data_IF_210836372720
#
_entry.id   IF_210836372720
#
_cell.length_a   1.000
_cell.length_b   1.000
_cell.length_c   1.000
_cell.angle_alpha   90.00
_cell.angle_beta   90.00
_cell.angle_gamma   90.00
#
_symmetry.space_group_name_H-M   'P 1'
#
loop_
_entity.id
_entity.type
_entity.pdbx_description
1 polymer ?
#
# COMPACT_ATOMS: atom_id res chain seq x y z
N UNK A 1 -28.31 -15.07 -8.57
CA UNK A 1 -27.48 -15.50 -7.10
C UNK A 1 -26.70 -14.18 -7.02
N UNK A 2 -26.78 -13.78 -5.82
CA UNK A 2 -25.69 -12.16 -5.23
C UNK A 2 -24.94 -12.92 -4.35
N UNK A 3 -23.80 -12.02 -4.78
CA UNK A 3 -22.66 -12.75 -3.95
C UNK A 3 -22.93 -11.05 -3.15
N UNK A 4 -22.89 -11.25 -1.58
CA UNK A 4 -23.23 -10.70 -0.31
C UNK A 4 -21.58 -9.97 0.16
N UNK A 5 -21.59 -8.72 -0.52
CA UNK A 5 -20.64 -8.60 0.12
C UNK A 5 -20.69 -7.76 1.73
N UNK A 6 -19.87 -7.80 2.67
CA UNK A 6 -19.71 -7.56 3.99
C UNK A 6 -19.20 -6.13 4.18
N UNK A 7 -20.30 -5.26 4.09
CA UNK A 7 -19.85 -3.37 4.14
C UNK A 7 -19.76 -2.81 5.26
N UNK A 8 -20.19 -3.84 6.67
CA UNK A 8 -19.84 -3.54 7.51
C UNK A 8 -19.48 -4.90 8.54
N UNK A 9 -19.20 -4.80 9.84
CA UNK A 9 -18.80 -5.96 10.87
C UNK A 9 -19.77 -5.81 12.52
N UNK A 10 -19.63 -6.42 12.55
CA UNK A 10 -19.57 -6.41 14.59
C UNK A 10 -18.42 -6.39 14.94
N UNK A 11 -17.60 -5.44 16.10
CA UNK A 11 -16.82 -5.46 16.87
C UNK A 11 -17.15 -6.46 18.20
N UNK A 12 -16.83 -7.30 18.78
CA UNK A 12 -17.24 -7.88 20.32
C UNK A 12 -15.51 -7.52 21.12
N UNK A 13 -16.04 -6.93 21.47
CA UNK A 13 -14.36 -6.39 22.39
C UNK A 13 -15.29 -6.54 23.94
N UNK A 14 -14.72 -7.62 24.67
CA UNK A 14 -15.47 -7.85 26.41
C UNK A 14 -16.95 -7.77 26.67
N UNK A 15 -17.43 -7.08 26.93
CA UNK A 15 -19.00 -6.22 27.29
C UNK A 15 -19.74 -5.11 25.96
N UNK A 16 -18.77 -4.71 24.87
CA UNK A 16 -19.14 -3.65 24.49
C UNK A 16 -19.02 -4.66 22.90
N UNK A 17 -20.57 -4.01 22.27
CA UNK A 17 -20.78 -4.37 20.73
C UNK A 17 -21.02 -2.99 19.88
N UNK A 18 -20.27 -3.12 18.96
CA UNK A 18 -20.32 -1.92 18.25
C UNK A 18 -20.54 -2.92 16.93
N UNK A 19 -21.45 -2.02 15.81
CA UNK A 19 -21.29 -2.19 14.27
C UNK A 19 -20.58 -0.99 13.58
N UNK A 20 -19.37 -1.61 12.60
CA UNK A 20 -18.25 -0.69 12.16
C UNK A 20 -18.72 -0.46 10.55
N UNK A 21 -18.56 0.51 10.13
CA UNK A 21 -18.38 0.45 8.75
C UNK A 21 -16.79 -0.32 8.26
N UNK A 22 -17.01 -0.97 6.81
CA UNK A 22 -15.59 -1.38 6.36
C UNK A 22 -15.01 0.13 6.28
N UNK A 23 -15.15 1.16 6.09
CA UNK A 23 -14.22 2.33 5.84
C UNK A 23 -13.79 3.06 6.57
N UNK A 24 -14.35 2.44 8.33
CA UNK A 24 -14.30 3.08 9.82
C UNK A 24 -13.16 1.99 10.11
N UNK A 25 -13.35 0.85 9.77
CA UNK A 25 -12.37 -0.13 10.46
C UNK A 25 -10.91 0.39 10.74
N UNK A 26 -10.41 0.68 9.00
CA UNK A 26 -9.32 1.21 9.30
C UNK A 26 -8.62 2.58 10.21
N UNK A 27 -10.04 3.26 10.64
CA UNK A 27 -9.66 5.03 11.29
C UNK A 27 -9.28 4.41 12.94
N UNK A 28 -9.41 3.22 13.26
CA UNK A 28 -9.81 2.74 14.84
C UNK A 28 -8.50 3.15 15.28
N UNK A 29 -7.94 3.58 16.22
CA UNK A 29 -6.42 3.64 17.03
C UNK A 29 -5.97 2.07 17.40
N UNK A 30 -6.98 0.96 17.89
CA UNK A 30 -6.78 -0.35 18.47
C UNK A 30 -7.15 -0.98 17.24
N UNK A 31 -6.73 -0.41 15.94
CA UNK A 31 -7.29 -1.49 14.64
C UNK A 31 -6.00 -2.88 14.96
N UNK A 32 -5.51 -3.05 15.23
CA UNK A 32 -4.75 -4.54 15.92
C UNK A 32 -5.68 -5.75 16.50
N UNK A 33 -6.23 -4.98 17.47
CA UNK A 33 -7.28 -5.47 18.12
C UNK A 33 -8.66 -5.60 17.53
N UNK A 34 -9.32 -5.05 16.86
CA UNK A 34 -10.32 -4.66 16.08
C UNK A 34 -10.47 -6.13 14.84
N UNK A 35 -9.38 -5.87 14.76
CA UNK A 35 -9.75 -6.74 13.27
C UNK A 35 -9.29 -8.67 13.44
N UNK A 36 -8.97 -8.99 14.95
CA UNK A 36 -9.30 -10.00 15.46
C UNK A 36 -10.40 -10.26 15.78
N UNK A 37 -11.70 -9.16 16.53
CA UNK A 37 -12.69 -9.34 17.11
C UNK A 37 -13.71 -8.89 16.09
N UNK A 38 -13.75 -9.11 14.43
CA UNK A 38 -15.05 -8.64 13.18
C UNK A 38 -15.21 -9.86 13.40
N UNK A 39 -16.78 -10.03 13.84
CA UNK A 39 -18.17 -10.66 13.38
C UNK A 39 -19.06 -10.30 12.57
N UNK A 40 -20.05 -11.14 11.68
CA UNK A 40 -21.36 -10.90 11.50
C UNK A 40 -21.69 -10.19 11.73
N UNK A 41 -22.37 -8.92 11.16
CA UNK A 41 -22.98 -7.96 11.67
C UNK A 41 -24.82 -8.23 11.96
N UNK A 42 -24.83 -9.70 11.51
CA UNK A 42 -26.27 -10.29 12.12
C UNK A 42 -26.21 -10.79 13.56
N UNK A 43 -27.59 -9.84 14.62
CA UNK A 43 -27.64 -10.43 15.59
C UNK A 43 -27.97 -12.30 16.00
N UNK A 44 -28.16 -12.70 14.84
CA UNK A 44 -28.04 -14.34 14.88
C UNK A 44 -27.16 -15.14 14.34
N UNK A 45 -25.95 -14.35 14.48
CA UNK A 45 -24.77 -15.10 13.62
C UNK A 45 -23.63 -14.48 14.24
N UNK A 46 -22.98 -15.99 15.07
CA UNK A 46 -21.41 -15.30 15.34
C UNK A 46 -20.27 -15.78 14.72
N UNK A 47 -20.64 -15.61 13.41
CA UNK A 47 -19.50 -16.03 12.28
C UNK A 47 -18.34 -15.24 12.29
N UNK A 48 -17.19 -15.25 12.63
CA UNK A 48 -16.25 -14.54 12.37
C UNK A 48 -15.75 -13.89 10.71
N UNK A 49 -15.72 -12.50 10.61
CA UNK A 49 -15.65 -12.08 9.75
C UNK A 49 -13.90 -11.91 9.77
N UNK A 50 -12.97 -11.80 8.15
CA UNK A 50 -11.39 -11.47 8.09
C UNK A 50 -11.93 -9.92 7.49
N UNK A 51 -10.86 -9.23 7.48
CA UNK A 51 -10.43 -7.90 7.21
C UNK A 51 -9.44 -7.95 6.66
N UNK A 52 -9.65 -8.12 5.12
CA UNK A 52 -8.25 -8.47 3.98
C UNK A 52 -8.12 -6.96 3.43
N UNK A 53 -6.90 -6.60 3.45
CA UNK A 53 -6.30 -5.03 2.94
C UNK A 53 -6.19 -5.84 1.32
N UNK A 54 -6.30 -5.05 0.65
CA UNK A 54 -5.77 -5.16 -0.99
C UNK A 54 -4.66 -3.75 -1.51
N UNK A 55 -4.24 -4.03 -2.76
CA UNK A 55 -3.63 -3.18 -2.61
C UNK A 55 -4.19 -1.39 -2.53
N UNK A 56 -5.55 -1.60 -3.30
CA UNK A 56 -6.51 -0.40 -2.71
C UNK A 56 -7.56 -1.07 -2.16
N UNK A 57 -7.36 -0.03 -1.40
CA UNK A 57 -9.25 -0.30 -0.33
C UNK A 57 -8.34 -1.75 0.31
N UNK A 58 -10.20 -2.16 1.32
CA UNK A 58 -10.59 -3.14 2.45
C UNK A 58 -11.38 -4.01 1.27
N UNK A 59 -11.32 -4.99 2.22
CA UNK A 59 -12.93 -6.02 2.30
C UNK A 59 -13.21 -6.81 2.89
N UNK A 60 -14.25 -7.22 3.67
CA UNK A 60 -14.15 -8.34 4.70
C UNK A 60 -15.10 -9.60 4.18
N UNK A 61 -14.21 -10.69 4.40
CA UNK A 61 -14.95 -12.19 3.87
C UNK A 61 -15.20 -12.87 4.48
N UNK A 62 -15.57 -14.15 4.59
CA UNK A 62 -16.07 -15.28 5.81
C UNK A 62 -14.80 -15.53 6.23
N UNK A 63 -14.74 -16.06 7.44
CA UNK A 63 -13.31 -16.59 8.09
C UNK A 63 -13.55 -17.85 8.08
N UNK A 64 -12.48 -18.74 7.04
CA UNK A 64 -12.40 -20.21 6.73
C UNK A 64 -13.05 -21.16 7.94
N UNK A 65 -12.32 -20.66 9.31
CA UNK A 65 -12.64 -21.65 10.28
C UNK A 65 -14.50 -21.66 11.01
N UNK A 66 -14.88 -20.71 10.64
CA UNK A 66 -16.40 -19.88 11.42
C UNK A 66 -17.29 -20.12 10.41
N UNK A 67 -18.30 -20.95 10.81
CA UNK A 67 -19.44 -21.26 9.46
C UNK A 67 -20.75 -19.76 10.30
N UNK A 68 -21.27 -19.80 9.07
CA UNK A 68 -22.52 -18.59 9.46
C UNK A 68 -23.75 -19.21 10.09
N UNK A 69 -24.65 -19.02 10.48
CA UNK A 69 -26.31 -19.85 11.10
C UNK A 69 -27.36 -19.78 9.73
N UNK A 70 -27.59 -20.90 9.72
CA UNK A 70 -28.69 -20.99 8.26
C UNK A 70 -29.17 -20.04 7.98
N UNK A 71 -29.86 -19.77 9.50
CA UNK A 71 -30.61 -17.76 9.95
C UNK A 71 -30.37 -16.68 9.35
N UNK A 72 -28.85 -16.99 9.16
CA UNK A 72 -28.12 -15.72 9.01
C UNK A 72 -28.99 -15.13 7.28
N UNK A 73 -29.19 -14.11 7.78
CA UNK A 73 -29.83 -12.95 6.42
C UNK A 73 -28.77 -12.73 5.36
N UNK A 74 -27.46 -12.72 5.71
CA UNK A 74 -26.51 -12.19 4.96
C UNK A 74 -25.06 -13.32 4.38
N UNK A 75 -26.08 -14.43 4.87
CA UNK A 75 -25.65 -15.96 4.17
C UNK A 75 -26.59 -16.52 3.06
N UNK A 76 -25.56 -16.42 2.18
CA UNK A 76 -25.78 -17.16 1.04
C UNK A 76 -24.95 -18.39 0.81
N UNK A 77 -25.67 -19.44 0.43
CA UNK A 77 -24.68 -21.03 0.01
C UNK A 77 -23.96 -20.72 -0.92
N UNK A 78 -22.59 -20.30 -0.93
CA UNK A 78 -21.64 -20.15 -2.40
C UNK A 78 -21.52 -21.54 -3.45
N UNK A 79 -22.41 -21.32 -4.47
CA UNK A 79 -22.32 -22.53 -5.17
C UNK A 79 -20.67 -21.81 -5.87
N UNK A 80 -19.96 -23.11 -5.26
CA UNK A 80 -18.36 -22.88 -5.05
C UNK A 80 -18.24 -23.39 -6.90
N UNK A 81 -17.56 -22.18 -7.42
CA UNK A 81 -17.42 -22.29 -8.85
C UNK A 81 -16.19 -22.53 -9.18
N UNK A 82 -15.82 -23.89 -9.65
CA UNK A 82 -14.69 -24.42 -10.15
C UNK A 82 -13.64 -23.23 -10.78
N UNK A 83 -12.77 -22.98 -9.65
CA UNK A 83 -11.91 -21.77 -9.85
C UNK A 83 -10.83 -22.76 -11.16
N UNK A 84 -10.18 -21.90 -12.18
CA UNK A 84 -9.18 -22.18 -12.94
C UNK A 84 -8.33 -22.17 -12.15
N UNK A 85 -7.30 -23.67 -12.22
CA UNK A 85 -6.24 -23.34 -11.19
C UNK A 85 -5.17 -22.95 -11.96
N UNK A 86 -4.52 -21.77 -11.77
CA UNK A 86 -3.35 -21.01 -11.97
C UNK A 86 -2.42 -21.44 -10.59
N UNK A 87 -0.91 -21.87 -11.67
CA UNK A 87 -0.10 -22.46 -10.14
C UNK A 87 0.63 -21.08 -10.77
N UNK A 88 1.37 -20.84 -9.40
CA UNK A 88 2.41 -19.61 -9.17
C UNK A 88 3.77 -20.02 -9.24
N UNK A 89 4.70 -19.39 -10.21
CA UNK A 89 6.17 -19.79 -9.85
C UNK A 89 6.49 -18.30 -8.98
N UNK A 90 7.23 -18.70 -7.87
CA UNK A 90 7.56 -17.36 -7.69
C UNK A 90 9.09 -16.91 -7.88
N UNK A 91 9.18 -15.60 -8.09
CA UNK A 91 10.87 -15.42 -8.89
C UNK A 91 11.07 -14.01 -8.06
N UNK A 92 12.33 -13.94 -7.75
CA UNK A 92 12.74 -12.75 -7.52
C UNK A 92 13.02 -11.10 -8.57
N UNK A 93 12.59 -10.65 -8.33
CA UNK A 93 12.96 -9.37 -9.35
C UNK A 93 12.24 -7.92 -8.87
N UNK A 94 12.54 -7.03 -9.95
CA UNK A 94 12.13 -5.50 -9.97
C UNK A 94 10.78 -5.36 -10.19
N UNK A 95 10.30 -4.02 -9.78
CA UNK A 95 9.31 -3.47 -10.19
C UNK A 95 9.24 -3.14 -11.79
N UNK A 96 8.78 -3.00 -12.45
CA UNK A 96 8.92 -2.42 -14.22
C UNK A 96 8.93 -0.63 -13.76
N UNK A 97 9.54 0.24 -14.28
CA UNK A 97 9.17 1.80 -14.88
C UNK A 97 7.72 2.15 -14.50
N UNK A 98 6.97 1.77 -15.21
CA UNK A 98 5.34 1.37 -15.68
C UNK A 98 4.99 1.35 -14.46
N UNK A 99 5.20 0.41 -13.18
CA UNK A 99 4.52 0.03 -12.39
C UNK A 99 4.93 0.61 -11.29
N UNK A 100 5.86 1.04 -11.06
CA UNK A 100 6.71 2.14 -9.84
C UNK A 100 5.68 3.63 -10.50
N UNK A 101 5.72 4.09 -11.76
CA UNK A 101 4.48 5.45 -11.97
C UNK A 101 3.43 4.94 -11.48
N UNK A 102 2.59 3.50 -11.63
CA UNK A 102 1.58 3.63 -11.58
C UNK A 102 0.85 3.36 -10.05
N UNK A 103 1.75 2.88 -9.49
CA UNK A 103 1.70 2.53 -7.82
C UNK A 103 2.09 3.78 -7.34
N UNK A 104 2.68 4.76 -7.14
CA UNK A 104 3.12 6.59 -6.72
C UNK A 104 2.04 6.64 -7.04
N UNK A 105 1.81 7.15 -8.71
CA UNK A 105 0.05 7.54 -8.88
C UNK A 105 -0.84 7.38 -7.99
N UNK A 106 -1.08 6.11 -7.83
CA UNK A 106 -1.92 5.19 -6.28
C UNK A 106 -1.55 6.23 -4.79
N UNK A 107 -0.75 6.26 -4.55
CA UNK A 107 -0.16 6.10 -3.13
C UNK A 107 -0.37 8.11 -3.14
N UNK A 108 0.62 8.96 -4.40
CA UNK A 108 0.48 10.35 -4.22
C UNK A 108 -1.49 10.52 -4.35
N UNK A 109 -2.33 10.18 -4.90
CA UNK A 109 -3.54 10.74 -5.19
C UNK A 109 -4.46 10.51 -3.46
N UNK A 110 -3.54 8.86 -3.01
CA UNK A 110 -4.60 8.46 -1.27
C UNK A 110 -3.57 9.67 -0.52
N UNK A 111 -3.14 10.26 -0.40
CA UNK A 111 -2.29 11.36 0.84
C UNK A 111 -2.72 12.80 0.28
N UNK A 112 -3.02 13.07 -1.34
CA UNK A 112 -3.94 14.30 -1.46
C UNK A 112 -5.16 13.86 -1.30
N UNK A 113 -6.01 13.20 -1.48
CA UNK A 113 -7.27 12.84 -0.96
C UNK A 113 -7.73 13.09 0.51
N UNK A 114 -6.38 12.48 1.15
CA UNK A 114 -6.66 12.45 2.34
C UNK A 114 -6.33 14.16 3.35
N UNK A 115 -5.57 14.74 2.80
CA UNK A 115 -4.95 15.91 2.93
C UNK A 115 -6.14 17.49 2.02
N UNK A 116 -6.55 17.19 1.03
CA UNK A 116 -7.70 17.39 0.79
C UNK A 116 -8.91 16.82 0.28
N UNK A 117 -9.78 16.50 0.99
CA UNK A 117 -10.84 15.94 1.07
C UNK A 117 -11.78 16.21 -0.19
N UNK A 118 -11.58 15.96 -1.25
CA UNK A 118 -12.73 16.29 -2.11
C UNK A 118 -13.91 15.54 -1.78
N UNK A 119 -14.96 16.29 -2.20
CA UNK A 119 -16.36 16.08 -2.24
C UNK A 119 -16.65 14.73 -2.86
N UNK A 120 -17.10 13.81 -2.38
CA UNK A 120 -17.54 12.87 -3.59
C UNK A 120 -18.15 13.21 -5.12
N UNK A 121 -18.18 13.80 -5.45
CA UNK A 121 -19.58 14.11 -6.80
C UNK A 121 -19.84 12.16 -6.78
N UNK A 122 -21.47 12.31 -6.74
CA UNK A 122 -22.17 11.31 -6.95
C UNK A 122 -21.67 10.41 -8.26
N UNK A 123 -21.13 9.31 -8.64
CA UNK A 123 -20.29 8.91 -9.42
C UNK A 123 -21.70 8.60 -10.33
N UNK A 124 -22.03 8.68 -11.64
CA UNK A 124 -23.31 8.24 -12.21
C UNK A 124 -22.87 6.39 -12.54
N UNK A 125 -23.57 5.69 -12.13
CA UNK A 125 -23.30 4.41 -12.04
C UNK A 125 -22.54 4.13 -13.63
N UNK A 126 -22.00 3.39 -13.72
CA UNK A 126 -21.27 2.93 -14.59
C UNK A 126 -21.97 1.73 -15.38
N UNK A 127 -22.79 1.65 -16.21
CA UNK A 127 -23.22 0.42 -16.93
C UNK A 127 -22.41 -0.48 -17.18
N UNK A 128 -22.66 -1.46 -15.95
CA UNK A 128 -21.74 -2.97 -15.94
C UNK A 128 -21.94 -3.65 -17.85
N UNK A 129 -20.64 -3.55 -18.19
CA UNK A 129 -20.23 -4.36 -19.37
C UNK A 129 -21.47 -5.55 -19.25
N UNK A 130 -22.04 -6.35 -19.37
CA UNK A 130 -22.73 -7.85 -19.30
C UNK A 130 -21.42 -8.34 -19.69
N UNK A 131 -20.40 -8.99 -19.01
CA UNK A 131 -19.44 -10.14 -19.01
C UNK A 131 -20.14 -11.58 -19.66
N UNK A 132 -19.90 -11.55 -20.68
CA UNK A 132 -20.23 -13.27 -21.30
C UNK A 132 -19.40 -13.99 -20.15
N UNK A 133 -20.99 -14.84 -19.60
CA UNK A 133 -20.48 -16.19 -19.15
C UNK A 133 -19.52 -17.33 -19.84
N UNK A 134 -18.51 -17.14 -19.39
CA UNK A 134 -17.46 -18.25 -20.44
C UNK A 134 -18.09 -19.63 -19.83
N UNK A 135 -18.31 -20.32 -20.80
CA UNK A 135 -18.38 -21.52 -20.74
C UNK A 135 -17.70 -22.48 -20.58
N UNK A 136 -17.24 -22.95 -19.42
CA UNK A 136 -16.21 -23.70 -19.11
C UNK A 136 -16.31 -25.51 -19.82
N UNK A 137 -15.34 -25.78 -20.51
CA UNK A 137 -15.29 -27.71 -20.88
C UNK A 137 -14.95 -27.85 -19.72
N UNK A 138 -14.64 -29.23 -19.18
CA UNK A 138 -14.44 -29.91 -18.07
C UNK A 138 -12.62 -30.23 -18.39
N UNK A 139 -12.10 -29.50 -19.36
CA UNK A 139 -10.45 -29.55 -19.48
C UNK A 139 -10.42 -27.98 -18.16
N UNK A 140 -9.42 -28.70 -16.99
CA UNK A 140 -8.60 -27.64 -15.93
C UNK A 140 -7.08 -27.20 -16.69
N UNK A 141 -7.41 -25.88 -17.37
CA UNK A 141 -6.17 -25.33 -17.99
C UNK A 141 -5.71 -24.83 -16.60
N UNK A 142 -4.86 -25.78 -16.09
CA UNK A 142 -3.56 -25.33 -15.49
C UNK A 142 -2.50 -24.29 -16.18
N UNK A 143 -2.78 -23.01 -15.94
CA UNK A 143 -2.28 -21.75 -16.43
C UNK A 143 -0.79 -21.41 -15.33
N UNK A 144 0.29 -21.87 -15.91
CA UNK A 144 1.33 -20.97 -15.18
C UNK A 144 2.06 -19.62 -15.05
N UNK A 145 1.63 -18.82 -14.07
CA UNK A 145 2.39 -17.38 -13.74
C UNK A 145 3.12 -17.47 -13.31
N UNK A 146 4.26 -16.14 -13.78
CA UNK A 146 5.08 -15.71 -12.45
C UNK A 146 4.82 -14.57 -11.86
N UNK A 147 5.01 -15.15 -10.27
CA UNK A 147 4.48 -13.79 -9.55
C UNK A 147 5.93 -13.73 -9.16
N UNK A 148 6.32 -12.47 -9.31
CA UNK A 148 7.18 -11.49 -8.80
C UNK A 148 7.74 -11.35 -7.18
N UNK A 149 8.40 -11.89 -6.52
CA UNK A 149 8.99 -11.24 -5.22
C UNK A 149 9.97 -10.02 -5.13
N UNK A 150 9.40 -9.24 -4.74
CA UNK A 150 10.42 -7.99 -4.71
C UNK A 150 11.67 -7.86 -4.67
N UNK A 151 13.02 -7.57 -5.34
CA UNK A 151 14.21 -7.26 -5.25
C UNK A 151 14.60 -6.51 -5.75
N UNK A 152 15.66 -5.68 -4.68
CA UNK A 152 16.11 -4.47 -5.44
C UNK A 152 17.04 -4.47 -6.28
N UNK A 153 17.88 -5.86 -6.33
CA UNK A 153 19.02 -5.51 -7.20
C UNK A 153 18.99 -6.87 -8.43
N UNK A 154 17.41 -7.58 -8.12
CA UNK A 154 17.04 -8.11 -9.27
C UNK A 154 16.56 -7.48 -10.74
N UNK A 155 16.95 -8.25 -11.70
CA UNK A 155 16.16 -7.86 -12.81
C UNK A 155 14.79 -7.55 -13.02
N UNK A 156 13.66 -7.20 -14.01
CA UNK A 156 12.64 -6.39 -14.55
C UNK A 156 12.65 -8.27 -14.97
N UNK A 157 11.48 -9.21 -14.84
CA UNK A 157 10.81 -10.35 -15.14
C UNK A 157 9.80 -9.81 -16.46
N UNK A 158 10.52 -10.32 -17.58
CA UNK A 158 9.77 -10.54 -18.46
C UNK A 158 9.09 -12.02 -18.80
N UNK A 159 8.11 -12.13 -19.29
CA UNK A 159 7.70 -13.08 -19.79
C UNK A 159 7.57 -13.24 -21.14
N UNK A 160 8.61 -14.52 -21.79
CA UNK A 160 8.62 -15.00 -22.86
C UNK A 160 7.62 -16.19 -23.57
N UNK A 161 6.06 -15.79 -23.58
CA UNK A 161 5.08 -17.16 -23.63
C UNK A 161 4.18 -16.66 -23.24
N UNK A 162 2.68 -17.80 -22.56
CA UNK A 162 1.71 -17.74 -22.32
C UNK A 162 1.37 -17.76 -20.75
N UNK A 163 1.41 -16.78 -20.37
CA UNK A 163 1.13 -16.61 -18.71
C UNK A 163 0.96 -15.12 -18.26
N UNK A 164 1.22 -14.88 -17.32
CA UNK A 164 0.80 -13.07 -16.86
C UNK A 164 1.69 -13.34 -15.97
N UNK A 165 2.91 -12.56 -15.61
CA UNK A 165 3.59 -11.62 -14.54
C UNK A 165 2.93 -10.89 -13.72
N UNK A 166 2.84 -11.15 -12.26
CA UNK A 166 1.94 -10.35 -11.40
C UNK A 166 3.33 -10.16 -10.91
N UNK A 167 3.76 -8.39 -10.73
CA UNK A 167 4.19 -7.47 -10.52
C UNK A 167 4.17 -7.68 -8.98
N UNK A 168 5.48 -7.19 -8.29
CA UNK A 168 5.15 -7.38 -6.68
C UNK A 168 4.31 -6.14 -6.28
N UNK A 169 3.21 -6.69 -5.17
CA UNK A 169 2.36 -5.83 -4.94
C UNK A 169 2.83 -4.58 -3.70
N UNK A 170 2.23 -3.43 -3.72
CA UNK A 170 2.72 -2.38 -2.75
C UNK A 170 1.09 -1.98 -2.30
N UNK A 171 0.80 -2.43 -0.90
CA UNK A 171 0.11 -1.97 -0.32
C UNK A 171 -0.16 -0.86 -0.05
N UNK A 172 -1.22 0.01 -0.28
CA UNK A 172 -1.58 1.93 -0.02
C UNK A 172 -2.19 1.69 1.72
N UNK A 173 -1.28 2.18 2.67
CA UNK A 173 -1.84 1.88 4.50
C UNK A 173 -1.04 3.56 4.54
N UNK A 174 -1.33 4.08 5.67
CA UNK A 174 -0.91 5.34 6.11
C UNK A 174 -0.17 4.79 7.66
N UNK A 175 0.40 5.50 7.71
CA UNK A 175 1.37 4.85 9.02
C UNK A 175 1.02 4.70 10.01
N UNK A 176 -0.24 5.69 10.88
CA UNK A 176 -1.12 4.89 11.64
C UNK A 176 -2.10 4.18 11.55
N UNK A 177 -1.89 3.19 10.40
CA UNK A 177 -2.76 1.98 10.26
C UNK A 177 -1.87 0.85 10.11
N UNK A 178 -0.54 0.61 9.84
CA UNK A 178 0.40 -0.17 9.55
C UNK A 178 0.33 -1.20 11.08
N UNK A 179 0.36 -2.01 11.01
CA UNK A 179 -0.08 -3.48 12.24
C UNK A 179 1.20 -4.22 11.89
N UNK A 180 1.37 -5.31 13.12
CA UNK A 180 2.19 -6.52 12.80
C UNK A 180 1.79 -7.38 11.49
N UNK A 181 1.06 -7.32 11.49
CA UNK A 181 0.25 -8.25 10.18
C UNK A 181 0.94 -7.68 8.61
N UNK A 182 1.12 -6.35 8.64
CA UNK A 182 2.28 -5.77 7.41
C UNK A 182 3.19 -5.95 7.99
N UNK A 183 3.97 -6.79 8.39
CA UNK A 183 5.20 -7.07 8.52
C UNK A 183 5.82 -7.77 7.60
N UNK A 184 7.17 -7.51 6.86
CA UNK A 184 7.44 -8.20 5.82
C UNK A 184 6.82 -8.10 4.19
N UNK A 185 5.96 -6.93 4.01
CA UNK A 185 5.59 -6.49 3.29
C UNK A 185 6.00 -5.38 2.46
N UNK A 186 5.99 -5.07 1.20
CA UNK A 186 5.69 -3.91 0.37
C UNK A 186 4.55 -3.07 0.45
N UNK A 187 5.06 -1.63 0.98
CA UNK A 187 3.97 -0.20 1.50
C UNK A 187 3.73 0.78 0.68
N UNK A 188 3.04 0.88 0.07
CA UNK A 188 2.72 2.52 -0.25
C UNK A 188 2.16 3.60 0.79
N UNK A 189 3.13 4.55 1.39
CA UNK A 189 2.39 5.58 2.19
C UNK A 189 3.44 6.85 2.13
N UNK A 190 2.94 7.41 2.88
CA UNK A 190 3.05 9.07 2.94
C UNK A 190 3.30 9.59 4.00
N UNK A 191 3.99 10.77 4.78
CA UNK A 191 4.34 10.88 5.96
C UNK A 191 4.62 12.42 5.52
N UNK A 192 4.57 13.45 6.30
CA UNK A 192 5.04 15.01 6.67
C UNK A 192 6.32 14.90 7.21
N UNK A 193 7.75 15.38 6.05
CA UNK A 193 9.41 15.08 6.90
C UNK A 193 9.37 16.00 7.77
N UNK A 194 9.77 15.56 8.58
CA UNK A 194 10.22 16.49 9.96
C UNK A 194 12.01 16.69 10.12
N UNK A 195 12.65 15.97 9.67
CA UNK A 195 13.75 15.98 9.60
C UNK A 195 14.36 14.79 8.48
N UNK A 196 15.67 15.39 7.87
CA UNK A 196 16.54 14.39 7.03
C UNK A 196 17.98 14.56 7.32
N UNK A 197 18.61 13.16 7.99
CA UNK A 197 19.58 13.04 7.88
C UNK A 197 20.40 12.23 6.89
N UNK A 198 21.73 12.17 6.58
CA UNK A 198 22.54 12.22 5.18
C UNK A 198 23.92 11.86 5.33
N UNK A 199 24.14 10.72 5.13
CA UNK A 199 25.68 10.58 5.41
C UNK A 199 26.56 10.61 4.25
N UNK A 200 27.95 10.46 4.32
CA UNK A 200 28.75 11.01 3.12
C UNK A 200 29.02 9.93 2.35
N UNK A 201 29.75 9.91 1.09
CA UNK A 201 29.68 9.27 -0.05
C UNK A 201 30.10 7.37 0.64
N UNK A 202 31.27 7.63 1.27
CA UNK A 202 32.09 6.57 1.11
C UNK A 202 31.47 5.65 1.81
N UNK A 203 30.04 5.94 2.87
CA UNK A 203 29.01 5.03 3.19
C UNK A 203 27.89 5.80 2.93
N UNK A 204 27.00 5.32 1.55
CA UNK A 204 26.27 6.60 1.51
C UNK A 204 24.63 5.27 2.22
N UNK A 205 24.50 6.47 2.98
CA UNK A 205 22.96 6.17 3.92
C UNK A 205 22.00 7.25 4.47
N UNK A 206 20.96 7.31 4.45
CA UNK A 206 20.15 8.08 4.57
C UNK A 206 18.50 8.15 5.48
N UNK A 207 18.43 8.72 6.42
CA UNK A 207 17.21 8.73 7.15
C UNK A 207 16.54 9.96 6.78
N UNK A 208 14.97 9.75 6.59
CA UNK A 208 13.80 10.69 6.93
C UNK A 208 13.12 10.60 7.68
N UNK A 209 12.91 11.14 8.75
CA UNK A 209 12.05 11.21 9.95
C UNK A 209 10.74 11.82 9.22
N UNK A 210 9.85 11.72 9.83
CA UNK A 210 8.30 11.48 9.55
C UNK A 210 7.33 11.63 10.30
N UNK A 211 5.84 12.34 10.24
CA UNK A 211 5.27 11.69 11.05
C UNK A 211 3.75 11.87 10.15
N UNK A 212 2.78 11.08 10.52
CA UNK A 212 1.54 11.48 10.13
C UNK A 212 0.37 11.40 10.53
N UNK A 213 -0.43 11.96 11.08
CA UNK A 213 -1.60 11.52 12.03
C UNK A 213 -1.48 11.12 13.61
N UNK A 214 -0.29 11.67 14.16
CA UNK A 214 0.22 11.33 15.40
C UNK A 214 1.06 10.25 15.42
N UNK A 215 1.82 9.31 14.53
CA UNK A 215 2.42 8.16 14.24
C UNK A 215 3.45 9.11 13.42
N UNK A 216 4.76 8.48 14.14
CA UNK A 216 6.07 8.62 13.64
C UNK A 216 6.65 7.70 13.18
N UNK A 217 7.36 7.83 12.02
CA UNK A 217 7.96 6.70 10.72
C UNK A 217 9.07 7.51 11.09
N UNK A 218 10.60 6.47 10.86
CA UNK A 218 11.67 6.64 9.98
C UNK A 218 11.83 5.82 8.73
N UNK A 219 11.93 7.11 7.62
CA UNK A 219 12.20 5.87 5.97
C UNK A 219 13.62 5.86 5.71
N UNK A 220 14.23 4.91 5.94
CA UNK A 220 15.48 4.55 5.90
C UNK A 220 15.99 4.21 4.46
N UNK A 221 16.73 5.26 3.57
CA UNK A 221 17.79 5.12 2.69
C UNK A 221 18.76 3.90 2.63
N UNK A 222 18.89 2.55 2.88
CA UNK A 222 20.23 1.70 2.86
C UNK A 222 21.26 2.07 1.58
N UNK A 223 21.76 1.56 1.51
CA UNK A 223 23.34 1.73 0.09
C UNK A 223 22.21 1.34 -0.84
N UNK A 224 21.36 0.26 -1.46
CA UNK A 224 20.73 -0.34 -2.13
C UNK A 224 20.44 1.39 -3.09
N UNK A 225 19.66 2.50 -2.37
CA UNK A 225 19.23 3.28 -2.73
C UNK A 225 19.83 4.08 -3.72
N UNK A 226 21.04 3.87 -3.05
CA UNK A 226 22.15 4.85 -3.64
C UNK A 226 22.77 4.37 -5.48
N UNK A 227 22.80 3.35 -5.15
CA UNK A 227 23.04 1.95 -6.26
C UNK A 227 22.17 1.90 -7.35
N UNK A 228 20.96 1.99 -7.00
CA UNK A 228 19.50 0.76 -7.87
C UNK A 228 18.52 2.58 -8.03
N UNK A 229 19.21 3.00 -9.58
CA UNK A 229 18.23 4.13 -9.79
C UNK A 229 18.02 3.78 -11.62
N UNK A 230 16.84 4.46 -11.93
CA UNK A 230 16.30 4.11 -13.28
C UNK A 230 16.97 5.53 -14.05
N UNK A 231 17.50 6.54 -13.26
CA UNK A 231 18.21 7.55 -13.83
C UNK A 231 19.29 7.85 -14.40
N UNK A 232 20.29 7.34 -14.03
CA UNK A 232 21.65 6.88 -13.99
C UNK A 232 22.32 7.98 -13.27
N UNK A 233 21.70 8.44 -11.96
CA UNK A 233 22.27 9.16 -10.91
C UNK A 233 23.49 8.85 -10.48
N UNK A 234 24.74 9.27 -10.28
CA UNK A 234 25.57 8.92 -9.25
C UNK A 234 25.34 8.81 -7.78
N UNK A 235 26.11 8.90 -6.65
CA UNK A 235 25.88 8.80 -5.59
C UNK A 235 25.66 9.97 -4.93
N UNK A 236 26.67 11.22 -5.42
CA UNK A 236 27.41 12.04 -5.33
C UNK A 236 25.92 13.00 -5.47
N UNK A 237 25.31 13.09 -6.60
CA UNK A 237 24.24 13.59 -6.63
C UNK A 237 23.24 13.34 -6.24
N UNK A 238 22.76 11.92 -5.71
CA UNK A 238 21.79 11.58 -4.82
C UNK A 238 21.78 12.42 -3.69
N UNK A 239 22.48 12.16 -2.47
CA UNK A 239 23.44 13.16 -1.81
C UNK A 239 23.36 14.62 -1.74
N UNK A 240 23.62 14.96 -2.58
CA UNK A 240 23.54 16.59 -2.85
C UNK A 240 21.86 16.58 -2.93
N UNK A 241 21.20 15.98 -3.87
CA UNK A 241 19.15 16.62 -3.40
C UNK A 241 18.99 15.79 -2.20
N UNK A 242 19.63 15.41 -1.34
CA UNK A 242 18.73 14.51 0.18
C UNK A 242 19.33 15.71 0.38
N UNK A 243 20.71 16.43 0.68
CA UNK A 243 21.37 17.41 1.80
C UNK A 243 20.59 19.06 1.05
N UNK A 244 19.90 19.04 0.05
CA UNK A 244 18.96 20.19 -0.29
C UNK A 244 17.70 19.99 -0.22
N UNK A 245 16.96 18.87 0.28
CA UNK A 245 15.58 19.25 0.88
C UNK A 245 16.11 18.80 2.24
N UNK A 246 17.15 18.40 3.37
CA UNK A 246 17.66 18.40 4.30
C UNK A 246 17.68 20.46 4.74
N UNK A 247 18.14 21.16 3.79
CA UNK A 247 18.04 22.86 4.19
C UNK A 247 16.66 22.55 4.17
N UNK A 248 16.29 22.64 3.24
CA UNK A 248 14.74 23.17 2.68
C UNK A 248 14.05 23.18 4.00
N UNK A 249 13.53 21.76 4.71
CA UNK A 249 13.20 21.48 5.86
C UNK A 249 13.46 22.13 6.74
N UNK A 250 14.54 22.10 7.25
CA UNK A 250 15.33 23.15 8.66
C UNK A 250 14.59 24.33 8.39
N UNK A 251 14.78 25.09 7.23
CA UNK A 251 14.63 26.64 6.64
C UNK A 251 12.87 27.00 6.90
N UNK A 252 11.91 25.44 6.13
CA UNK A 252 10.65 25.61 5.97
C UNK A 252 10.11 24.15 6.35
N UNK A 253 9.84 23.78 8.15
CA UNK A 253 9.41 23.42 8.70
C UNK A 253 7.72 22.87 8.62
N UNK A 254 7.36 21.55 8.60
CA UNK A 254 6.14 21.04 8.08
C UNK A 254 5.28 21.33 6.62
N UNK A 255 6.52 21.56 5.20
CA UNK A 255 5.74 22.83 4.43
C UNK A 255 6.13 21.29 2.84
N UNK A 256 6.36 20.44 3.69
CA UNK A 256 7.12 18.79 2.59
C UNK A 256 6.55 17.42 3.39
N UNK A 257 5.67 16.44 2.49
CA UNK A 257 5.22 15.74 2.42
C UNK A 257 5.91 14.38 1.16
N UNK A 258 6.72 13.60 2.18
CA UNK A 258 7.64 12.52 1.05
C UNK A 258 5.72 11.10 0.75
N UNK A 259 5.59 10.89 -0.54
CA UNK A 259 5.10 9.92 -0.83
C UNK A 259 6.03 8.52 -1.20
N UNK A 260 5.54 7.62 -0.57
CA UNK A 260 6.86 6.38 -0.72
C UNK A 260 6.12 5.18 -0.88
N UNK A 261 7.31 4.56 -2.23
CA UNK A 261 7.13 2.92 -2.41
C UNK A 261 8.12 2.19 -0.98
N UNK A 262 7.92 1.38 -0.24
CA UNK A 262 8.62 1.44 0.72
C UNK A 262 8.85 -0.32 1.07
N UNK A 263 9.34 -1.45 1.55
CA UNK A 263 9.74 -2.31 2.52
C UNK A 263 9.59 -2.61 4.19
N UNK A 264 8.85 -2.92 4.86
CA UNK A 264 8.67 -3.52 5.91
C UNK A 264 9.68 -4.96 6.26
N UNK A 265 10.00 -4.19 7.39
CA UNK A 265 10.57 -5.80 8.00
C UNK A 265 9.39 -6.06 9.22
N UNK A 266 9.91 -6.83 10.43
CA UNK A 266 9.26 -6.87 11.40
C UNK A 266 8.69 -5.31 12.30
N UNK A 267 7.62 -5.31 12.10
CA UNK A 267 7.23 -4.17 12.62
C UNK A 267 6.70 -4.09 13.85
N UNK A 268 7.50 -3.09 14.08
CA UNK A 268 6.98 -2.02 15.90
C UNK A 268 6.29 -1.01 15.79
N UNK A 269 5.13 -1.26 16.55
CA UNK A 269 4.52 -0.07 16.35
C UNK A 269 4.79 1.54 16.88
N UNK A 270 6.21 0.92 18.02
CA UNK A 270 6.32 1.95 18.81
C UNK A 270 7.46 2.76 18.22
N UNK A 271 8.44 2.19 17.22
CA UNK A 271 9.32 2.34 16.32
C UNK A 271 9.13 1.80 14.76
N UNK A 272 8.03 2.69 14.13
CA UNK A 272 7.70 2.17 12.49
C UNK A 272 9.16 2.51 11.62
N UNK A 273 9.95 1.56 11.26
CA UNK A 273 11.00 1.60 10.27
C UNK A 273 10.23 1.47 9.07
N UNK A 274 10.65 1.89 7.94
CA UNK A 274 10.10 1.86 6.41
C UNK A 274 11.21 1.61 5.64
N UNK A 275 12.29 0.75 4.57
CA UNK A 275 13.41 0.90 3.77
C UNK A 275 12.70 1.06 2.75
N UNK A 276 13.44 2.11 1.86
CA UNK A 276 12.90 2.66 0.50
C UNK A 276 14.48 2.45 -0.10
N UNK A 277 14.21 1.33 -0.91
CA UNK A 277 15.56 0.82 -1.67
C UNK A 277 15.78 1.04 -2.72
N UNK A 278 14.88 2.46 -3.60
CA UNK A 278 15.32 2.97 -4.66
C UNK A 278 15.06 4.21 -4.53
N UNK A 279 15.50 5.38 -5.54
CA UNK A 279 15.31 6.79 -5.65
C UNK A 279 13.79 7.01 -6.17
N UNK A 280 14.19 6.06 -7.35
CA UNK A 280 12.66 6.48 -8.23
C UNK A 280 11.19 6.20 -7.55
N UNK A 281 11.13 5.19 -6.08
CA UNK A 281 10.03 5.22 -4.96
C UNK A 281 9.49 6.39 -3.93
N UNK A 282 10.17 7.30 -4.47
CA UNK A 282 10.57 8.60 -3.18
C UNK A 282 9.75 9.88 -4.62
N UNK A 283 8.60 10.28 -4.42
CA UNK A 283 7.69 11.50 -4.52
C UNK A 283 7.82 12.55 -3.53
N UNK A 284 6.90 13.64 -3.76
CA UNK A 284 6.78 14.34 -2.72
C UNK A 284 5.70 15.25 -3.22
N UNK A 285 5.27 16.27 -2.25
CA UNK A 285 4.13 16.90 -2.19
C UNK A 285 3.88 18.22 -1.26
N UNK A 286 4.09 19.17 -1.25
CA UNK A 286 4.18 20.31 -0.90
C UNK A 286 2.71 20.54 0.25
N UNK A 287 2.52 21.16 1.43
CA UNK A 287 1.60 21.56 1.73
C UNK A 287 0.47 22.57 1.33
N UNK A 288 1.02 23.19 0.04
CA UNK A 288 0.16 23.85 -1.17
C UNK A 288 -0.50 22.66 -2.24
N UNK A 289 0.12 21.16 -2.05
CA UNK A 289 -0.71 20.67 -2.90
C UNK A 289 0.55 20.49 -4.23
N UNK A 290 1.39 21.33 -4.46
CA UNK A 290 2.16 20.81 -5.75
C UNK A 290 3.18 19.61 -5.54
N UNK A 291 2.95 18.55 -6.72
CA UNK A 291 3.24 17.53 -7.23
C UNK A 291 4.83 17.20 -7.57
N UNK A 292 5.40 16.88 -7.07
CA UNK A 292 6.81 16.42 -7.54
C UNK A 292 6.84 15.07 -7.50
N UNK A 293 7.26 14.65 -8.32
CA UNK A 293 7.33 12.84 -9.17
C UNK A 293 8.16 12.08 -8.65
N UNK A 294 10.04 12.86 -8.35
CA UNK A 294 10.84 12.32 -7.95
C UNK A 294 11.62 13.41 -6.87
N UNK A 295 12.77 12.94 -6.69
CA UNK A 295 13.80 13.27 -5.89
C UNK A 295 14.49 14.40 -6.89
N UNK A 296 14.60 14.30 -7.64
CA UNK A 296 15.38 15.07 -8.99
C UNK A 296 14.59 16.16 -9.01
N UNK A 297 13.38 16.55 -9.05
CA UNK A 297 12.79 17.02 -9.24
C UNK A 297 11.92 18.33 -8.26
N UNK A 298 12.21 17.58 -7.49
CA UNK A 298 12.30 18.05 -6.06
C UNK A 298 13.34 19.54 -5.22
N UNK A 299 14.43 18.65 -5.87
CA UNK A 299 15.63 19.38 -5.75
C UNK A 299 15.89 20.75 -6.76
N UNK A 300 15.40 20.39 -7.87
CA UNK A 300 15.59 21.47 -8.90
C UNK A 300 14.83 22.35 -8.62
N UNK A 301 13.26 22.56 -7.95
CA UNK A 301 12.70 23.55 -7.36
C UNK A 301 12.76 24.06 -6.37
N UNK A 302 13.69 23.23 -5.23
CA UNK A 302 14.65 23.88 -4.20
C UNK A 302 15.66 25.25 -4.77
N UNK A 303 16.71 24.13 -5.25
CA UNK A 303 17.53 25.15 -5.82
C UNK A 303 17.19 26.33 -6.64
N UNK A 304 15.96 26.40 -7.15
CA UNK A 304 15.42 27.88 -7.96
C UNK A 304 14.59 28.48 -7.43
N UNK A 305 14.17 28.33 -6.39
CA UNK A 305 13.58 28.57 -5.34
C UNK A 305 11.97 28.79 -6.21
N UNK A 306 11.41 27.81 -6.53
CA UNK A 306 10.19 27.39 -7.17
C UNK A 306 8.97 26.90 -6.16
N UNK A 307 9.80 26.68 -4.87
CA UNK A 307 8.45 26.06 -3.55
C UNK A 307 9.55 26.45 -2.35
#
# INVERSE_FOLDING_TARGET
>A
MIFIKFDEAQIVMGTENEIISLEDISKRPDLSEVIKNLYCPDENCDAKLTYNRRSVGAYLSKHKSYAHSLECQLYSEELKRQKDMTEYNEMPGRVSDLGIKRRKRGSSQLLRDFLNPQEKVASKPRKKKVTPKKVTDDSTVQKISIKVVYDSNGDVIKQDGEGKVREPRFYNIFPHQITSIDSWKNIATGALITKVTVRDADNPYAEIEGSFEGQNVLFVLPEAFFRNNLRGLNVEQLIGYLKDIKGYIEDNPESLYIDTLCQSKEIDKNKLILYIPEPDFIGFLTSSNIKFSTLTDVAIAISTRKI
#
